data_IF_492151083872
#
_entry.id   IF_492151083872
#
_cell.length_a   1.000
_cell.length_b   1.000
_cell.length_c   1.000
_cell.angle_alpha   90.00
_cell.angle_beta   90.00
_cell.angle_gamma   90.00
#
_symmetry.space_group_name_H-M   'P 1'
#
loop_
_entity.id
_entity.type
_entity.pdbx_description
1 polymer ?
#
# COMPACT_ATOMS: atom_id res chain seq x y z
N UNK A 1 -5.25 7.75 -19.48
CA UNK A 1 -4.47 7.33 -17.90
C UNK A 1 -2.71 7.09 -17.96
N UNK A 2 -2.44 7.27 -16.75
CA UNK A 2 -0.43 6.59 -17.02
C UNK A 2 -0.36 5.73 -16.00
N UNK A 3 0.33 4.70 -16.63
CA UNK A 3 0.28 3.46 -15.81
C UNK A 3 2.22 3.93 -15.38
N UNK A 4 2.31 3.78 -14.19
CA UNK A 4 3.97 3.91 -13.78
C UNK A 4 4.32 2.75 -13.23
N UNK A 5 5.11 2.10 -13.62
CA UNK A 5 5.80 1.04 -13.37
C UNK A 5 7.53 1.73 -12.65
N UNK A 6 7.79 0.51 -11.73
CA UNK A 6 9.10 0.87 -11.24
C UNK A 6 9.85 -0.31 -11.17
N UNK A 7 11.00 -0.26 -11.56
CA UNK A 7 12.71 -1.29 -11.90
C UNK A 7 13.51 -0.95 -11.10
N UNK A 8 14.51 -1.89 -11.82
CA UNK A 8 15.82 -1.70 -10.80
C UNK A 8 16.46 -0.13 -11.09
N UNK A 9 16.22 0.63 -12.69
CA UNK A 9 16.47 1.68 -13.35
C UNK A 9 15.87 2.87 -13.07
N UNK A 10 14.92 2.62 -12.34
CA UNK A 10 13.50 3.95 -12.44
C UNK A 10 12.74 3.64 -12.26
N UNK A 11 11.66 4.42 -13.52
CA UNK A 11 10.27 4.58 -13.47
C UNK A 11 10.43 4.44 -15.19
N UNK A 12 9.03 3.79 -15.61
CA UNK A 12 8.52 3.69 -16.82
C UNK A 12 7.27 3.71 -16.89
N UNK A 13 6.86 4.90 -17.66
CA UNK A 13 5.48 5.44 -18.34
C UNK A 13 4.54 4.45 -19.43
N UNK A 14 3.60 4.03 -19.09
CA UNK A 14 2.64 3.70 -20.29
C UNK A 14 1.62 4.26 -20.05
N UNK A 15 1.32 5.09 -21.68
CA UNK A 15 0.25 5.66 -22.14
C UNK A 15 -0.43 4.73 -23.21
N UNK A 16 -1.37 5.57 -23.33
CA UNK A 16 -2.12 4.98 -24.74
C UNK A 16 -1.46 4.57 -25.90
N UNK A 17 -0.56 5.48 -26.08
CA UNK A 17 0.10 5.98 -27.30
C UNK A 17 1.79 4.97 -27.25
N UNK A 18 2.34 5.29 -25.91
CA UNK A 18 3.59 4.69 -25.77
C UNK A 18 4.23 4.27 -24.02
N UNK A 19 5.65 3.58 -24.00
CA UNK A 19 5.89 3.19 -23.07
C UNK A 19 7.63 4.18 -23.13
N UNK A 20 7.73 4.40 -22.39
CA UNK A 20 8.76 5.30 -22.09
C UNK A 20 9.63 5.28 -20.82
N UNK A 21 10.41 5.29 -20.78
CA UNK A 21 11.37 5.27 -19.21
C UNK A 21 11.74 6.42 -19.22
N UNK A 22 11.40 7.30 -17.76
CA UNK A 22 10.92 8.51 -17.03
C UNK A 22 12.30 8.81 -16.43
N UNK A 23 12.99 10.16 -16.87
CA UNK A 23 14.17 10.83 -16.18
C UNK A 23 13.57 11.47 -14.07
N UNK A 24 12.82 10.72 -13.93
CA UNK A 24 12.00 10.90 -12.49
C UNK A 24 11.78 9.87 -11.59
N UNK A 25 12.07 10.64 -10.54
CA UNK A 25 12.14 9.45 -9.20
C UNK A 25 10.42 9.31 -8.59
N UNK A 26 9.93 8.68 -7.95
CA UNK A 26 8.77 8.27 -7.07
C UNK A 26 8.81 9.63 -6.09
N UNK A 27 9.77 9.71 -5.72
CA UNK A 27 10.65 10.38 -4.16
C UNK A 27 9.71 12.53 -4.94
N UNK A 28 10.67 12.10 -6.00
CA UNK A 28 10.21 13.71 -6.91
C UNK A 28 8.58 13.96 -6.96
N UNK A 29 7.93 12.28 -7.48
CA UNK A 29 6.74 12.65 -7.86
C UNK A 29 6.09 13.01 -6.61
N UNK A 30 5.91 12.38 -5.70
CA UNK A 30 5.51 12.22 -4.20
C UNK A 30 5.38 13.97 -3.47
N UNK A 31 6.72 14.54 -4.07
CA UNK A 31 7.09 15.86 -3.52
C UNK A 31 6.47 17.09 -4.14
N UNK A 32 6.32 16.50 -5.34
CA UNK A 32 5.39 17.76 -6.69
C UNK A 32 4.13 18.19 -5.87
N UNK A 33 3.90 19.28 -6.02
CA UNK A 33 2.79 19.87 -5.96
C UNK A 33 1.25 19.44 -6.94
N UNK A 34 1.70 19.49 -8.23
CA UNK A 34 1.27 18.46 -9.20
C UNK A 34 1.99 17.71 -10.14
N UNK A 35 1.72 16.46 -9.36
CA UNK A 35 2.50 15.37 -10.03
C UNK A 35 1.79 15.27 -11.59
N UNK A 36 0.82 15.40 -11.82
CA UNK A 36 0.13 15.29 -13.51
C UNK A 36 0.71 16.07 -14.22
N UNK A 37 0.98 17.35 -13.95
CA UNK A 37 1.93 18.45 -14.71
C UNK A 37 2.82 18.03 -14.48
N UNK A 38 3.96 17.54 -13.34
CA UNK A 38 5.07 16.87 -13.77
C UNK A 38 5.61 15.57 -14.75
N UNK A 39 4.81 14.48 -14.69
CA UNK A 39 4.66 13.37 -15.26
C UNK A 39 4.37 13.95 -16.99
N UNK A 40 3.67 14.73 -17.22
CA UNK A 40 3.17 15.36 -18.68
C UNK A 40 4.53 16.01 -19.25
N UNK A 41 5.45 16.76 -18.58
CA UNK A 41 6.72 17.52 -18.83
C UNK A 41 7.27 16.38 -19.17
N UNK A 42 7.58 15.52 -18.38
CA UNK A 42 8.95 14.27 -18.42
C UNK A 42 8.50 13.59 -19.84
N UNK A 43 6.79 13.40 -20.00
CA UNK A 43 6.72 12.33 -21.00
C UNK A 43 7.49 12.82 -22.12
N UNK A 44 7.37 14.25 -22.69
CA UNK A 44 7.59 14.48 -24.15
C UNK A 44 9.07 13.91 -24.91
N UNK A 45 9.91 14.28 -24.33
CA UNK A 45 11.06 14.06 -24.93
C UNK A 45 11.59 11.95 -24.28
N UNK A 46 10.72 11.35 -23.52
CA UNK A 46 11.24 10.20 -22.76
C UNK A 46 11.47 9.23 -23.77
N UNK A 47 12.38 8.68 -23.58
CA UNK A 47 12.75 7.48 -24.50
C UNK A 47 12.31 6.36 -24.52
N UNK A 48 12.19 5.49 -25.37
CA UNK A 48 11.16 4.03 -25.37
C UNK A 48 12.05 3.13 -24.75
N UNK A 49 11.02 2.48 -23.91
CA UNK A 49 11.03 1.44 -23.11
C UNK A 49 10.33 0.11 -23.08
N UNK A 50 10.39 -0.98 -22.38
CA UNK A 50 9.65 -1.86 -22.08
C UNK A 50 9.04 -2.10 -20.73
N UNK A 51 7.99 -2.58 -20.91
CA UNK A 51 7.44 -2.63 -19.15
C UNK A 51 8.05 -4.05 -18.89
N UNK A 52 8.57 -3.63 -17.32
CA UNK A 52 9.86 -4.29 -16.67
C UNK A 52 8.85 -6.00 -16.27
N UNK A 53 9.77 -7.18 -16.59
CA UNK A 53 9.02 -8.10 -16.53
C UNK A 53 9.19 -8.66 -15.01
N UNK A 54 9.87 -8.21 -14.33
CA UNK A 54 10.15 -8.00 -12.77
C UNK A 54 10.33 -6.70 -12.46
N UNK A 55 9.02 -6.03 -12.20
CA UNK A 55 8.72 -5.29 -11.72
C UNK A 55 9.05 -4.69 -9.70
N UNK A 56 9.36 -3.49 -9.21
CA UNK A 56 9.75 -3.20 -7.99
C UNK A 56 8.38 -2.64 -7.73
N UNK A 57 7.85 -2.96 -6.21
CA UNK A 57 6.99 -2.28 -5.47
C UNK A 57 7.23 -0.74 -6.35
N UNK A 58 5.74 0.15 -6.29
CA UNK A 58 5.61 1.84 -6.60
C UNK A 58 5.59 2.37 -5.70
N UNK A 59 6.68 2.22 -5.35
CA UNK A 59 7.59 3.21 -3.60
C UNK A 59 8.92 3.65 -3.71
N UNK A 60 9.57 4.42 -3.33
CA UNK A 60 10.62 4.70 -3.16
C UNK A 60 10.96 5.20 -1.52
N UNK A 61 10.62 5.77 -0.75
CA UNK A 61 11.18 6.32 0.54
C UNK A 61 9.44 6.76 1.24
N UNK A 62 8.56 6.66 0.92
CA UNK A 62 7.43 6.96 1.03
C UNK A 62 7.22 5.64 2.05
N UNK A 63 6.35 5.86 3.27
CA UNK A 63 5.88 4.76 4.10
C UNK A 63 4.16 4.77 3.91
N UNK A 64 3.87 3.37 4.09
CA UNK A 64 2.16 2.97 4.27
C UNK A 64 1.79 2.88 5.44
N UNK A 65 0.92 3.78 5.23
CA UNK A 65 -0.45 3.66 6.29
C UNK A 65 -1.58 2.80 6.08
N UNK A 66 -2.41 2.21 6.52
CA UNK A 66 -3.02 1.78 6.52
C UNK A 66 -4.70 2.34 7.25
N UNK A 67 -5.24 2.15 7.10
CA UNK A 67 -6.95 2.41 7.42
C UNK A 67 -7.38 1.17 8.00
N UNK A 68 -7.97 0.37 9.10
CA UNK A 68 -8.32 -0.47 9.73
C UNK A 68 -10.08 0.14 10.01
N UNK A 69 -10.76 -1.46 9.33
CA UNK A 69 -12.27 -1.08 9.64
C UNK A 69 -12.89 -0.64 8.31
N UNK A 70 -12.61 -0.45 7.09
CA UNK A 70 -12.71 0.40 6.09
C UNK A 70 -14.35 -0.63 5.64
N UNK A 71 -14.42 -1.40 5.45
CA UNK A 71 -15.41 -2.59 4.75
C UNK A 71 -16.06 -2.89 5.76
N UNK A 72 -17.52 -2.90 5.68
CA UNK A 72 -18.55 -3.41 6.06
C UNK A 72 -18.66 -4.60 7.00
N UNK A 73 -18.32 -5.38 6.00
CA UNK A 73 -17.49 -6.83 6.33
C UNK A 73 -17.12 -7.53 7.10
N UNK A 74 -15.88 -6.59 6.84
CA UNK A 74 -14.60 -6.41 8.06
C UNK A 74 -14.74 -5.93 9.78
N UNK A 75 -15.64 -5.59 9.71
CA UNK A 75 -16.34 -4.96 10.78
C UNK A 75 -17.01 -6.25 11.43
N UNK A 76 -18.01 -6.76 10.64
CA UNK A 76 -18.81 -7.75 11.28
C UNK A 76 -17.69 -9.02 11.31
N UNK A 77 -16.79 -9.46 10.95
CA UNK A 77 -15.65 -10.65 10.73
C UNK A 77 -15.05 -9.78 12.10
N UNK A 78 -14.46 -8.47 12.09
CA UNK A 78 -13.15 -8.75 13.47
C UNK A 78 -14.90 -8.69 15.01
N UNK A 79 -15.51 -8.20 15.40
CA UNK A 79 -16.18 -8.27 15.95
C UNK A 79 -16.47 -9.82 16.56
N UNK A 80 -16.90 -10.62 15.95
CA UNK A 80 -16.62 -11.86 15.89
C UNK A 80 -15.64 -12.43 16.39
N UNK A 81 -14.28 -12.47 15.72
CA UNK A 81 -13.42 -12.62 16.30
C UNK A 81 -12.72 -11.97 17.48
N UNK A 82 -12.95 -11.19 17.77
CA UNK A 82 -12.72 -10.22 18.95
C UNK A 82 -13.70 -10.01 20.19
N UNK A 83 -15.00 -11.25 19.65
CA UNK A 83 -14.95 -11.29 21.68
C UNK A 83 -15.17 -11.96 22.58
N UNK A 84 -13.92 -12.88 22.54
CA UNK A 84 -13.56 -13.66 23.69
C UNK A 84 -12.30 -12.64 23.97
N UNK A 85 -11.82 -11.52 23.91
CA UNK A 85 -10.70 -10.26 24.19
C UNK A 85 -11.63 -9.01 24.22
N UNK A 86 -12.93 -9.05 24.59
CA UNK A 86 -13.39 -8.00 24.71
C UNK A 86 -13.81 -6.71 23.49
N UNK A 87 -13.29 -7.26 22.64
CA UNK A 87 -12.71 -6.40 21.44
C UNK A 87 -13.78 -6.08 20.64
N UNK A 88 -15.01 -6.64 20.54
CA UNK A 88 -15.94 -6.20 19.91
C UNK A 88 -16.92 -4.71 20.35
N UNK A 89 -17.09 -4.17 21.20
CA UNK A 89 -17.62 -2.56 21.04
C UNK A 89 -16.39 -1.61 20.33
N UNK A 90 -14.83 -2.20 20.72
CA UNK A 90 -13.94 -1.23 19.94
C UNK A 90 -14.17 -1.00 18.33
N UNK A 91 -14.43 -2.06 17.77
CA UNK A 91 -14.61 -1.93 16.45
C UNK A 91 -15.80 -1.24 16.03
N UNK A 92 -16.94 -1.04 16.48
CA UNK A 92 -18.26 -0.62 16.44
C UNK A 92 -17.99 1.03 16.55
N UNK A 93 -17.29 1.61 17.37
CA UNK A 93 -16.91 2.61 17.94
C UNK A 93 -15.76 3.07 16.81
N UNK A 94 -14.85 2.58 15.97
CA UNK A 94 -14.17 2.79 14.98
C UNK A 94 -14.86 3.24 13.59
N UNK A 95 -15.90 2.51 13.61
CA UNK A 95 -16.81 2.13 12.16
C UNK A 95 -17.76 3.40 12.22
N UNK A 96 -17.67 4.15 13.47
CA UNK A 96 -18.91 5.21 13.35
C UNK A 96 -18.53 6.39 13.59
N UNK A 97 -16.70 6.26 14.02
CA UNK A 97 -15.99 7.62 14.77
C UNK A 97 -15.50 8.48 13.35
N UNK A 98 -15.80 9.91 13.76
CA UNK A 98 -15.35 10.79 12.89
C UNK A 98 -13.64 10.49 12.76
N UNK A 99 -13.06 10.38 13.49
CA UNK A 99 -11.89 9.94 13.28
C UNK A 99 -12.03 8.45 13.24
N UNK A 100 -10.80 8.44 11.96
CA UNK A 100 -10.49 6.61 11.59
C UNK A 100 -9.13 6.16 12.20
N UNK A 101 -9.31 4.63 12.07
CA UNK A 101 -8.29 3.50 12.65
C UNK A 101 -6.90 4.29 12.19
N UNK A 102 -5.66 4.71 12.18
CA UNK A 102 -4.63 4.88 10.89
C UNK A 102 -3.94 4.13 12.16
N UNK A 103 -3.04 3.55 11.41
CA UNK A 103 -1.54 2.90 11.71
C UNK A 103 -0.63 2.93 10.57
N UNK A 104 0.32 2.49 11.35
CA UNK A 104 1.87 2.94 10.02
C UNK A 104 1.71 0.96 10.00
N UNK A 105 1.72 0.90 8.56
CA UNK A 105 2.38 -0.39 8.03
C UNK A 105 3.39 -0.85 7.80
N UNK A 106 4.12 -0.25 6.66
CA UNK A 106 5.61 -0.40 6.38
C UNK A 106 6.36 0.49 6.16
N UNK A 107 7.80 0.44 5.83
CA UNK A 107 8.68 0.84 5.39
C UNK A 107 9.04 0.60 4.30
N UNK A 108 9.69 1.29 3.35
CA UNK A 108 9.84 0.93 1.91
C UNK A 108 10.56 -0.84 2.03
N UNK A 109 11.83 -1.23 2.73
CA UNK A 109 12.53 -1.87 2.90
C UNK A 109 11.52 -3.27 3.43
N UNK A 110 10.45 -3.38 3.74
CA UNK A 110 9.57 -4.55 4.38
C UNK A 110 8.15 -4.46 3.35
N UNK A 111 8.65 -3.92 2.05
CA UNK A 111 7.14 -4.36 0.91
C UNK A 111 7.44 -5.25 -0.04
N UNK A 112 7.25 -5.99 -0.33
CA UNK A 112 7.17 -7.12 -1.51
C UNK A 112 7.00 -6.24 -2.62
N UNK A 113 7.42 -6.42 -3.73
CA UNK A 113 6.70 -5.82 -5.33
C UNK A 113 6.14 -7.20 -6.17
N UNK A 114 6.01 -7.21 -7.05
CA UNK A 114 5.22 -7.68 -8.23
C UNK A 114 6.00 -9.24 -8.46
N UNK A 115 5.36 -10.24 -7.94
CA UNK A 115 5.77 -11.45 -8.41
C UNK A 115 6.68 -12.03 -7.08
N UNK A 116 6.74 -10.82 -5.78
CA UNK A 116 7.45 -11.11 -4.88
C UNK A 116 6.95 -12.10 -3.65
N UNK A 117 7.33 -12.58 -2.75
CA UNK A 117 7.16 -13.22 -1.87
C UNK A 117 7.07 -12.25 -0.83
N UNK A 118 5.39 -12.40 0.03
CA UNK A 118 5.21 -12.17 1.38
C UNK A 118 5.45 -12.75 2.35
N UNK A 119 6.00 -12.17 3.62
CA UNK A 119 6.06 -13.11 5.14
C UNK A 119 5.17 -13.18 6.17
N UNK A 120 5.00 -14.32 6.36
CA UNK A 120 4.02 -14.68 7.75
C UNK A 120 5.02 -14.71 9.08
N UNK A 121 4.36 -14.96 9.95
CA UNK A 121 5.15 -14.96 11.67
C UNK A 121 5.26 -16.51 11.91
N UNK A 122 6.37 -16.73 12.31
CA UNK A 122 6.48 -17.69 13.45
C UNK A 122 5.72 -18.44 14.23
N UNK A 123 5.14 -17.73 14.32
CA UNK A 123 4.49 -17.79 16.35
C UNK A 123 3.23 -17.13 15.86
N UNK A 124 2.44 -17.08 14.74
CA UNK A 124 1.28 -17.09 14.19
C UNK A 124 0.52 -17.89 13.50
N UNK A 125 -0.20 -18.72 14.13
CA UNK A 125 -0.83 -19.95 13.21
C UNK A 125 -2.18 -19.43 12.44
N UNK A 126 -2.39 -17.99 12.31
CA UNK A 126 -3.69 -17.56 11.31
C UNK A 126 -3.05 -15.89 11.23
N UNK A 127 -3.11 -16.62 9.64
CA UNK A 127 -2.57 -15.03 8.73
C UNK A 127 -3.27 -14.93 7.62
N UNK A 128 -3.29 -13.61 7.35
CA UNK A 128 -4.67 -13.51 6.38
C UNK A 128 -3.91 -12.37 5.57
N UNK A 129 -4.16 -12.46 3.99
CA UNK A 129 -3.85 -11.36 3.03
C UNK A 129 -5.56 -10.23 3.53
N UNK A 130 -5.15 -9.03 3.34
CA UNK A 130 -6.02 -8.40 3.13
C UNK A 130 -5.69 -7.54 1.77
N UNK A 131 -6.58 -7.98 0.66
CA UNK A 131 -5.76 -6.88 -0.32
C UNK A 131 -7.21 -5.59 -0.69
N UNK A 132 -6.15 -4.50 -0.99
CA UNK A 132 -6.71 -3.05 -0.71
C UNK A 132 -6.08 -2.60 -1.54
N UNK A 133 -7.45 -1.55 -2.22
CA UNK A 133 -6.98 0.15 -2.12
C UNK A 133 -5.64 1.02 -2.19
N UNK A 134 -4.69 0.94 -2.37
CA UNK A 134 -3.60 1.85 -2.10
C UNK A 134 -3.75 3.71 -2.62
N UNK A 135 -3.80 4.07 -2.05
CA UNK A 135 -3.90 5.61 -2.65
C UNK A 135 -2.37 6.55 -2.29
N UNK A 136 -2.26 6.96 -3.64
CA UNK A 136 -0.81 8.05 -3.65
C UNK A 136 -1.04 9.26 -3.24
N UNK A 137 -0.22 9.55 -2.52
CA UNK A 137 -0.96 11.07 -1.64
C UNK A 137 0.15 11.85 -1.76
N UNK A 138 0.35 13.06 -2.05
CA UNK A 138 1.56 13.86 -2.63
C UNK A 138 1.72 14.45 -1.22
N UNK A 139 2.56 15.58 -0.73
CA UNK A 139 3.24 16.50 0.11
C UNK A 139 2.04 17.35 0.77
N UNK A 140 0.93 17.36 -0.56
CA UNK A 140 -0.16 18.41 -0.63
C UNK A 140 -1.27 17.50 -0.21
N UNK A 141 -0.78 16.37 0.31
CA UNK A 141 -2.30 15.92 0.87
C UNK A 141 -3.07 15.42 -0.45
N UNK A 142 -2.93 15.46 -1.48
CA UNK A 142 -3.59 15.31 -2.86
C UNK A 142 -3.34 13.99 -3.11
N UNK A 143 -4.61 13.12 -3.29
CA UNK A 143 -4.58 11.66 -4.28
C UNK A 143 -4.34 12.20 -5.83
N UNK A 144 -3.47 11.33 -5.87
CA UNK A 144 -2.95 11.54 -7.50
C UNK A 144 -2.75 10.14 -8.40
N UNK A 145 -2.95 9.15 -7.54
CA UNK A 145 -2.80 7.71 -8.36
C UNK A 145 -3.16 6.62 -7.12
N UNK A 146 -2.72 5.93 -7.76
CA UNK A 146 -3.75 4.59 -6.90
C UNK A 146 -2.64 3.17 -7.30
N UNK A 147 -3.21 2.05 -6.53
CA UNK A 147 -2.34 0.98 -6.92
C UNK A 147 -3.40 -0.09 -5.75
N UNK A 148 -2.67 -1.66 -6.18
CA UNK A 148 -3.65 -2.83 -5.22
C UNK A 148 -2.07 -2.47 -4.04
N UNK A 149 -2.46 -2.67 -2.82
CA UNK A 149 -1.85 -3.18 -1.86
C UNK A 149 -2.11 -4.14 -1.05
N UNK A 150 -1.82 -5.49 -0.22
CA UNK A 150 -1.54 -6.53 0.72
C UNK A 150 -1.37 -6.46 2.00
N UNK A 151 -2.76 -6.39 2.69
CA UNK A 151 -1.95 -5.67 4.38
C UNK A 151 -2.15 -7.09 5.17
N UNK A 152 -0.94 -7.74 5.02
CA UNK A 152 -0.75 -8.95 5.45
C UNK A 152 -1.02 -9.11 7.27
N UNK A 153 -2.04 -9.46 7.61
CA UNK A 153 -2.16 -9.71 9.04
C UNK A 153 -1.97 -11.37 9.89
N UNK A 154 -1.33 -11.06 10.61
CA UNK A 154 -1.20 -12.10 11.78
C UNK A 154 -2.32 -11.62 12.94
N UNK A 155 -3.29 -12.76 12.20
CA UNK A 155 -4.98 -12.51 12.88
C UNK A 155 -5.28 -13.07 14.00
N UNK A 156 -4.65 -14.25 14.38
CA UNK A 156 -4.12 -14.48 15.91
C UNK A 156 -3.64 -13.52 17.04
N UNK A 157 -2.85 -12.65 16.57
CA UNK A 157 -2.25 -12.22 17.35
C UNK A 157 -3.33 -10.69 17.83
N UNK A 158 -3.49 -9.97 16.23
CA UNK A 158 -4.35 -9.40 16.22
C UNK A 158 -5.86 -9.37 17.29
N UNK A 159 -5.68 -10.18 17.14
CA UNK A 159 -7.38 -10.86 17.92
C UNK A 159 -6.87 -11.07 19.66
N UNK A 160 -6.14 -11.59 19.96
CA UNK A 160 -5.06 -11.64 21.15
C UNK A 160 -5.55 -10.25 22.22
N UNK A 161 -5.05 -9.25 21.83
CA UNK A 161 -4.99 -8.00 21.92
C UNK A 161 -5.43 -6.83 21.42
N UNK A 162 -6.03 -5.79 21.29
CA UNK A 162 -6.07 -4.37 20.59
C UNK A 162 -4.55 -4.01 20.23
N UNK A 163 -3.34 -4.17 21.39
CA UNK A 163 -2.49 -3.06 21.60
C UNK A 163 -1.19 -4.23 21.26
N UNK A 164 -2.00 -5.25 20.52
CA UNK A 164 -0.77 -5.93 19.32
C UNK A 164 -0.62 -5.96 18.30
N UNK A 165 -1.66 -4.91 18.07
CA UNK A 165 -1.93 -4.42 16.48
C UNK A 165 -0.41 -4.17 15.66
N UNK A 166 0.38 -3.61 16.30
CA UNK A 166 1.89 -3.48 15.70
C UNK A 166 2.69 -4.65 14.96
N UNK A 167 2.43 -5.62 16.39
CA UNK A 167 2.99 -6.97 16.16
C UNK A 167 2.23 -7.45 14.87
N UNK A 168 1.06 -7.60 14.75
CA UNK A 168 0.00 -8.49 13.93
C UNK A 168 0.43 -7.76 12.68
N UNK A 169 0.80 -6.55 13.05
CA UNK A 169 0.48 -5.99 11.13
C UNK A 169 2.42 -5.38 10.64
N UNK A 170 3.23 -5.12 11.84
CA UNK A 170 4.63 -4.34 11.34
C UNK A 170 5.40 -6.06 11.58
N UNK A 171 5.63 -6.51 10.09
CA UNK A 171 6.86 -7.55 9.96
C UNK A 171 8.08 -7.36 8.71
N UNK A 172 9.06 -8.20 8.85
CA UNK A 172 9.33 -8.11 7.57
C UNK A 172 8.45 -8.54 5.94
N UNK A 173 8.54 -7.82 5.29
CA UNK A 173 7.65 -8.17 4.04
C UNK A 173 5.99 -8.52 4.53
N UNK A 174 5.92 -7.57 5.21
CA UNK A 174 4.18 -7.74 5.76
C UNK A 174 3.43 -7.31 4.65
N UNK A 175 3.80 -6.70 3.66
CA UNK A 175 3.20 -5.56 2.90
C UNK A 175 3.82 -5.94 1.20
N UNK A 176 2.81 -5.80 0.74
CA UNK A 176 2.90 -5.60 -0.79
C UNK A 176 2.33 -4.84 -1.54
N UNK A 177 2.92 -4.02 -2.73
CA UNK A 177 2.77 -3.20 -3.62
C UNK A 177 2.39 -3.54 -5.19
N UNK A 178 1.49 -3.47 -5.97
CA UNK A 178 2.09 -3.27 -7.52
C UNK A 178 0.29 -3.68 -8.10
N UNK A 179 0.82 -3.75 -9.39
CA UNK A 179 2.28 -3.82 -10.01
C UNK A 179 2.52 -2.50 -10.63
N UNK A 180 1.34 -1.41 -10.63
CA UNK A 180 1.29 -0.31 -10.87
C UNK A 180 0.99 0.65 -10.41
N UNK A 181 1.59 2.26 -10.44
CA UNK A 181 0.60 3.35 -10.24
C UNK A 181 -0.02 4.06 -11.05
N UNK A 182 -1.37 4.03 -10.95
CA UNK A 182 -2.38 4.53 -12.00
C UNK A 182 -2.52 6.15 -11.76
#
# INVERSE_FOLDING_TARGET
>A
MIKLYSDSDGLIAVTSDKTVRLDLTLDALFQSPDPGALLRQKLVDAPAATIPTRGRAPLQSQEIWAAGVTYFRSMSARKEESKKAGGDTFYDRVYQAERPELFFKATPHRVAGPGEAVKIRRDSKWNVPEPELTLAINSQGKIFGYTVGNDMSSRDIEGENPLYLPQAKVYDRSAALGPALL
#
